data_IF_308517101958
#
_entry.id   IF_308517101958
#
_cell.length_a   1.000
_cell.length_b   1.000
_cell.length_c   1.000
_cell.angle_alpha   90.00
_cell.angle_beta   90.00
_cell.angle_gamma   90.00
#
_symmetry.space_group_name_H-M   'P 1'
#
loop_
_entity.id
_entity.type
_entity.pdbx_description
1 polymer ?
#
# COMPACT_ATOMS: atom_id res chain seq x y z
N UNK A 1 71.51 58.13 -15.25
CA UNK A 1 69.57 58.17 -15.97
C UNK A 1 69.18 56.56 -14.93
N UNK A 2 68.69 56.62 -14.12
CA UNK A 2 67.71 55.09 -13.81
C UNK A 2 66.26 55.36 -13.87
N UNK A 3 66.08 54.21 -15.19
CA UNK A 3 64.53 54.32 -15.60
C UNK A 3 64.02 53.17 -14.05
N UNK A 4 62.75 53.58 -13.57
CA UNK A 4 62.17 53.13 -12.63
C UNK A 4 60.83 53.15 -13.62
N UNK A 5 60.78 51.23 -13.70
CA UNK A 5 59.57 50.51 -13.96
C UNK A 5 58.28 50.84 -12.95
N UNK A 6 57.16 51.01 -13.13
CA UNK A 6 55.95 51.29 -12.07
C UNK A 6 55.04 50.01 -12.70
N UNK A 7 55.49 48.62 -12.27
CA UNK A 7 54.52 47.44 -12.64
C UNK A 7 53.06 47.96 -11.66
N UNK A 8 51.88 48.08 -12.61
CA UNK A 8 50.65 48.28 -12.14
C UNK A 8 50.11 46.62 -11.11
N UNK A 9 49.78 47.03 -10.23
CA UNK A 9 48.99 45.63 -9.71
C UNK A 9 47.24 46.20 -9.97
N UNK A 10 47.36 44.66 -10.52
CA UNK A 10 45.90 44.57 -11.19
C UNK A 10 45.30 43.96 -10.18
N UNK A 11 44.74 44.39 -9.13
CA UNK A 11 43.35 43.91 -8.05
C UNK A 11 42.12 43.51 -8.77
N UNK A 12 42.51 42.05 -8.72
CA UNK A 12 41.16 41.49 -9.16
C UNK A 12 40.88 40.73 -8.41
N UNK A 13 39.37 42.02 -8.01
CA UNK A 13 38.02 42.18 -7.25
C UNK A 13 37.41 40.14 -7.40
N UNK A 14 37.39 39.40 -7.09
CA UNK A 14 36.61 38.47 -6.67
C UNK A 14 35.32 38.92 -5.94
N UNK A 15 34.52 39.29 -6.91
CA UNK A 15 32.77 39.91 -6.21
C UNK A 15 32.29 38.03 -6.05
N UNK A 16 32.36 37.82 -4.68
CA UNK A 16 31.62 36.87 -3.94
C UNK A 16 29.93 36.94 -4.12
N UNK A 17 28.91 36.64 -5.44
CA UNK A 17 27.70 36.60 -5.15
C UNK A 17 27.09 35.43 -4.17
N UNK A 18 27.06 36.07 -3.31
CA UNK A 18 26.11 35.38 -2.06
C UNK A 18 24.78 34.75 -2.97
N UNK A 19 24.98 33.81 -2.77
CA UNK A 19 23.80 32.92 -3.80
C UNK A 19 22.89 32.95 -2.42
N UNK A 20 21.64 34.20 -2.42
CA UNK A 20 20.92 34.09 -1.38
C UNK A 20 19.66 32.64 -1.86
N UNK A 21 19.95 32.18 -0.89
CA UNK A 21 19.06 30.85 -1.23
C UNK A 21 17.36 31.55 -0.66
N UNK A 22 16.77 30.45 -2.05
CA UNK A 22 15.52 31.30 -1.99
C UNK A 22 14.47 30.11 -0.64
N UNK A 23 13.69 31.52 0.07
CA UNK A 23 12.86 30.55 1.16
C UNK A 23 11.96 29.73 0.95
N UNK A 24 12.50 28.53 1.81
CA UNK A 24 10.84 27.54 1.38
C UNK A 24 10.03 28.07 1.35
N UNK A 25 8.65 27.68 0.31
CA UNK A 25 7.64 28.03 0.57
C UNK A 25 6.28 26.86 0.18
N UNK A 26 5.24 27.35 0.66
CA UNK A 26 3.94 26.29 0.57
C UNK A 26 3.97 25.61 -0.97
N UNK A 27 4.47 26.57 -2.07
CA UNK A 27 4.32 25.89 -3.25
C UNK A 27 5.59 24.91 -3.32
N UNK A 28 7.04 24.79 -2.40
CA UNK A 28 7.74 23.63 -2.68
C UNK A 28 7.64 22.81 -2.14
N UNK A 29 6.48 22.77 -0.99
CA UNK A 29 6.42 21.83 -0.13
C UNK A 29 5.29 20.50 -1.27
N UNK A 30 4.20 21.49 -1.59
CA UNK A 30 2.94 20.83 -2.51
C UNK A 30 3.73 20.08 -3.40
N UNK A 31 4.87 20.42 -3.83
CA UNK A 31 5.50 19.90 -5.09
C UNK A 31 6.59 18.78 -5.22
N UNK A 32 7.34 18.97 -3.81
CA UNK A 32 8.08 17.65 -3.59
C UNK A 32 7.64 16.08 -4.04
N UNK A 33 8.23 15.47 -5.02
CA UNK A 33 7.95 14.07 -4.76
C UNK A 33 8.08 13.35 -3.67
N UNK A 34 6.90 12.66 -2.90
CA UNK A 34 6.78 11.63 -1.91
C UNK A 34 7.07 10.36 -2.49
N UNK A 35 8.48 9.65 -2.00
CA UNK A 35 8.53 8.74 -1.78
C UNK A 35 7.74 7.21 -0.84
N UNK A 36 7.20 6.47 -1.10
CA UNK A 36 6.29 6.05 -0.23
C UNK A 36 7.60 4.54 0.57
N UNK A 37 6.81 3.59 0.66
CA UNK A 37 7.83 2.36 1.00
C UNK A 37 8.16 1.37 0.15
N UNK A 38 9.59 0.99 0.29
CA UNK A 38 10.25 0.25 -0.60
C UNK A 38 10.07 -1.33 -0.40
N UNK A 39 10.14 -1.74 -1.84
CA UNK A 39 10.37 -3.04 -1.49
C UNK A 39 11.62 -3.73 -2.28
N UNK A 40 12.50 -4.92 -1.72
CA UNK A 40 13.77 -5.05 -2.42
C UNK A 40 13.65 -6.23 -2.83
N UNK A 41 14.56 -6.64 -4.30
CA UNK A 41 14.13 -7.64 -4.96
C UNK A 41 14.91 -9.13 -4.21
N UNK A 42 14.07 -9.73 -4.61
CA UNK A 42 14.52 -11.35 -3.27
C UNK A 42 16.15 -11.30 -3.86
N UNK A 43 17.05 -10.88 -4.63
CA UNK A 43 18.76 -10.97 -5.09
C UNK A 43 19.16 -9.67 -4.60
N UNK A 44 18.42 -9.03 -3.80
CA UNK A 44 19.02 -7.70 -3.04
C UNK A 44 19.50 -7.01 -3.86
N UNK A 45 19.23 -7.16 -5.65
CA UNK A 45 20.23 -5.93 -6.24
C UNK A 45 19.19 -4.86 -6.90
N UNK A 46 17.69 -5.02 -6.32
CA UNK A 46 16.90 -4.13 -7.37
C UNK A 46 15.95 -3.66 -6.04
N UNK A 47 15.59 -2.24 -5.93
CA UNK A 47 14.38 -1.82 -5.33
C UNK A 47 13.87 -1.03 -5.85
N UNK A 48 12.04 -1.64 -6.03
CA UNK A 48 11.06 -0.96 -6.18
C UNK A 48 10.28 -0.02 -5.20
N UNK A 49 9.65 1.22 -5.31
CA UNK A 49 9.04 2.24 -4.47
C UNK A 49 7.95 2.97 -5.30
N UNK A 50 7.02 3.59 -4.65
CA UNK A 50 6.13 4.11 -5.31
C UNK A 50 6.36 5.75 -4.95
N UNK A 51 6.23 6.83 -5.82
CA UNK A 51 6.60 7.97 -5.84
C UNK A 51 5.02 8.47 -5.75
N UNK A 52 4.63 9.59 -5.22
CA UNK A 52 3.44 10.39 -5.37
C UNK A 52 4.40 11.47 -5.55
N UNK A 53 3.66 11.81 -7.10
CA UNK A 53 3.81 13.32 -7.60
C UNK A 53 2.53 13.83 -7.22
N UNK A 54 2.67 15.33 -7.27
CA UNK A 54 1.23 16.45 -7.42
C UNK A 54 0.93 16.93 -8.74
N UNK A 55 -0.46 16.43 -9.30
CA UNK A 55 -0.47 17.09 -10.28
C UNK A 55 -1.30 18.37 -9.46
N UNK A 56 -0.58 19.62 -10.18
CA UNK A 56 -1.29 21.13 -9.24
C UNK A 56 -2.66 21.19 -9.80
N UNK A 57 -3.04 21.05 -11.70
CA UNK A 57 -4.07 21.72 -12.45
C UNK A 57 -5.00 20.70 -11.68
N UNK A 58 -4.91 19.16 -11.71
CA UNK A 58 -6.22 18.23 -11.45
C UNK A 58 -6.24 18.42 -10.15
N UNK A 59 -5.30 19.37 -9.01
CA UNK A 59 -5.50 19.07 -7.58
C UNK A 59 -5.56 17.69 -6.82
N UNK A 60 -4.55 16.60 -7.45
CA UNK A 60 -4.35 15.21 -6.79
C UNK A 60 -3.27 15.14 -7.05
N UNK A 61 -2.73 14.01 -5.69
CA UNK A 61 -1.55 12.83 -5.97
C UNK A 61 -1.82 11.43 -6.78
N UNK A 62 -0.85 11.78 -7.66
CA UNK A 62 -0.33 10.72 -8.50
C UNK A 62 0.81 10.10 -8.06
N UNK A 63 0.43 8.58 -7.98
CA UNK A 63 1.45 7.29 -7.75
C UNK A 63 1.64 6.49 -8.60
N UNK A 64 2.88 6.41 -8.88
CA UNK A 64 3.30 6.01 -9.85
C UNK A 64 4.85 4.67 -8.90
N UNK A 65 4.58 3.29 -9.62
CA UNK A 65 5.94 2.41 -9.00
C UNK A 65 7.18 3.15 -10.27
N UNK A 66 8.40 3.03 -9.06
CA UNK A 66 9.62 3.79 -9.74
C UNK A 66 10.52 2.44 -9.31
N UNK A 67 11.35 1.74 -10.02
CA UNK A 67 12.45 0.62 -9.83
C UNK A 67 14.16 1.63 -10.19
N UNK A 68 14.94 0.88 -9.39
CA UNK A 68 16.30 1.48 -9.31
C UNK A 68 17.28 0.44 -8.54
N UNK A 69 18.73 0.55 -9.37
CA UNK A 69 19.40 -0.38 -8.45
C UNK A 69 19.83 -0.03 -7.44
N UNK A 70 19.74 -1.31 -6.04
CA UNK A 70 20.56 -0.65 -4.83
C UNK A 70 22.13 -0.46 -4.85
N UNK A 71 22.72 -1.00 -5.57
CA UNK A 71 24.00 -0.30 -5.66
C UNK A 71 24.21 1.20 -6.73
N UNK A 72 23.01 1.99 -6.99
CA UNK A 72 23.15 3.44 -7.27
C UNK A 72 23.07 3.10 -9.00
N UNK A 73 22.26 4.21 -9.42
CA UNK A 73 22.18 4.20 -11.14
C UNK A 73 21.38 5.12 -11.04
N UNK A 74 20.36 5.16 -12.62
CA UNK A 74 19.79 5.89 -12.73
C UNK A 74 18.21 4.91 -12.30
N UNK A 75 17.19 5.51 -11.49
CA UNK A 75 16.29 5.11 -11.24
C UNK A 75 14.81 5.11 -13.07
N UNK A 76 14.26 4.28 -13.03
CA UNK A 76 13.20 4.52 -14.33
C UNK A 76 11.93 4.09 -13.77
N UNK A 77 11.10 4.43 -14.31
CA UNK A 77 9.37 4.86 -13.98
C UNK A 77 8.94 3.22 -14.80
N UNK A 78 8.76 2.45 -13.84
CA UNK A 78 7.76 1.00 -14.02
C UNK A 78 6.29 1.18 -14.89
N UNK A 79 5.87 2.31 -13.53
CA UNK A 79 3.61 2.13 -14.14
C UNK A 79 3.55 3.69 -14.45
N UNK A 80 2.85 3.50 -14.82
CA UNK A 80 2.36 4.84 -15.71
C UNK A 80 0.88 4.43 -15.96
N UNK A 81 -0.03 5.23 -15.04
CA UNK A 81 -1.30 4.97 -14.96
C UNK A 81 -2.11 6.42 -14.11
N UNK A 82 -3.38 6.68 -14.57
CA UNK A 82 -3.78 7.68 -13.90
C UNK A 82 -4.59 7.29 -12.64
N UNK A 83 -4.45 5.94 -12.13
CA UNK A 83 -4.76 5.32 -10.89
C UNK A 83 -3.72 5.64 -10.00
N UNK A 84 -3.71 5.77 -8.69
CA UNK A 84 -2.42 4.91 -7.76
C UNK A 84 -1.87 3.79 -7.89
N UNK A 85 -0.85 3.45 -8.04
CA UNK A 85 -0.26 2.37 -7.71
C UNK A 85 0.74 2.47 -6.77
N UNK A 86 0.55 1.68 -5.91
CA UNK A 86 0.61 1.51 -4.53
C UNK A 86 1.75 -0.02 -4.11
N UNK A 87 1.80 -0.24 -2.74
CA UNK A 87 2.64 -1.09 -2.13
C UNK A 87 2.84 -2.36 -2.77
N UNK A 88 4.16 -2.00 -3.37
CA UNK A 88 4.99 -2.63 -4.37
C UNK A 88 5.45 -4.12 -3.85
N UNK A 89 5.20 -5.25 -4.01
CA UNK A 89 6.03 -6.22 -3.61
C UNK A 89 6.48 -7.12 -4.81
N UNK A 90 7.58 -8.12 -4.50
CA UNK A 90 8.19 -8.69 -5.33
C UNK A 90 7.17 -10.21 -6.06
N UNK A 91 7.32 -10.52 -6.92
CA UNK A 91 7.57 -12.55 -7.30
C UNK A 91 8.39 -12.80 -6.77
N UNK A 92 8.41 -13.66 -6.03
CA UNK A 92 9.62 -15.00 -5.43
C UNK A 92 10.66 -15.27 -6.67
N UNK A 93 10.63 -14.99 -7.76
CA UNK A 93 11.50 -15.59 -8.91
C UNK A 93 12.29 -14.03 -9.65
N UNK A 94 11.89 -12.67 -9.10
CA UNK A 94 12.55 -11.52 -9.28
C UNK A 94 11.63 -11.01 -10.30
N UNK A 95 11.22 -11.26 -11.01
CA UNK A 95 10.73 -11.21 -12.37
C UNK A 95 9.62 -9.97 -12.88
N UNK A 96 8.66 -9.96 -11.74
CA UNK A 96 7.55 -9.48 -11.60
C UNK A 96 6.90 -8.31 -10.00
N UNK A 97 6.73 -7.34 -10.31
CA UNK A 97 6.37 -6.81 -9.03
C UNK A 97 4.65 -6.90 -8.85
N UNK A 98 3.77 -6.88 -8.13
CA UNK A 98 2.93 -7.05 -7.75
C UNK A 98 2.14 -5.38 -7.04
N UNK A 99 1.51 -5.25 -7.28
CA UNK A 99 0.80 -3.80 -6.33
C UNK A 99 -0.28 -3.73 -6.53
N UNK A 100 -0.89 -2.82 -5.28
CA UNK A 100 -2.58 -2.35 -5.44
C UNK A 100 -2.50 -0.96 -6.34
N UNK A 101 -3.80 -1.37 -7.22
CA UNK A 101 -3.84 -0.20 -8.29
C UNK A 101 -6.00 -0.40 -8.73
N UNK A 102 -6.07 1.08 -8.46
CA UNK A 102 -7.89 1.10 -9.26
C UNK A 102 -7.98 1.43 -9.79
N UNK A 103 -7.33 0.94 -10.76
CA UNK A 103 -7.58 1.00 -12.43
C UNK A 103 -8.28 -0.07 -12.67
N UNK A 104 -8.96 -0.57 -12.63
CA UNK A 104 -10.24 -1.28 -12.83
C UNK A 104 -12.13 -0.44 -12.44
N UNK A 105 -11.20 0.68 -11.53
CA UNK A 105 -12.70 0.94 -11.23
C UNK A 105 -12.71 0.52 -8.97
N UNK A 106 -11.92 -0.58 -8.69
CA UNK A 106 -12.03 -0.66 -7.25
C UNK A 106 -10.42 -1.22 -7.14
N UNK A 107 -9.67 -0.80 -5.87
CA UNK A 107 -8.43 -1.48 -5.39
C UNK A 107 -8.84 -3.17 -5.44
N UNK A 108 -7.69 -3.32 -6.52
CA UNK A 108 -7.38 -4.64 -7.38
C UNK A 108 -5.91 -4.83 -6.64
N UNK A 109 -5.43 -6.11 -6.62
CA UNK A 109 -3.85 -6.87 -7.30
C UNK A 109 -3.77 -6.72 -8.67
N UNK A 110 -2.45 -5.80 -8.49
CA UNK A 110 -2.29 -6.20 -10.41
C UNK A 110 -0.43 -6.55 -10.23
N UNK A 111 0.35 -7.21 -11.37
CA UNK A 111 1.09 -7.35 -11.72
C UNK A 111 1.61 -6.70 -12.72
N UNK A 112 2.75 -6.48 -12.95
CA UNK A 112 4.01 -6.30 -13.60
C UNK A 112 5.21 -6.76 -14.26
N UNK A 113 5.72 -7.17 -15.37
CA UNK A 113 6.85 -8.11 -15.63
C UNK A 113 7.82 -6.51 -15.61
N UNK A 114 9.22 -7.14 -15.32
CA UNK A 114 10.21 -6.16 -15.49
C UNK A 114 10.83 -5.96 -17.23
N UNK A 115 10.21 -7.35 -17.68
CA UNK A 115 11.30 -6.82 -18.93
C UNK A 115 9.91 -6.37 -19.87
N UNK A 116 9.41 -5.56 -19.14
CA UNK A 116 8.22 -4.79 -19.69
C UNK A 116 7.04 -5.32 -20.13
N UNK A 117 6.14 -4.65 -21.01
CA UNK A 117 5.05 -4.91 -21.07
C UNK A 117 3.47 -4.01 -20.27
N UNK A 118 2.52 -4.49 -20.27
CA UNK A 118 1.69 -3.73 -19.56
C UNK A 118 1.05 -4.69 -18.23
N UNK A 119 0.63 -3.66 -17.89
CA UNK A 119 0.30 -4.57 -16.19
C UNK A 119 -0.98 -5.40 -16.65
N UNK A 120 -1.22 -6.67 -15.52
CA UNK A 120 -1.97 -7.35 -15.84
C UNK A 120 -2.61 -7.46 -14.21
N UNK A 121 -4.21 -7.86 -14.48
CA UNK A 121 -5.05 -7.72 -13.59
C UNK A 121 -4.75 -9.45 -12.64
N UNK A 122 -4.65 -9.05 -11.17
CA UNK A 122 -4.21 -10.42 -10.36
C UNK A 122 -5.92 -10.92 -9.96
N UNK A 123 -6.33 -9.76 -9.35
CA UNK A 123 -7.47 -10.29 -8.56
C UNK A 123 -9.06 -9.52 -9.27
N UNK A 124 -10.22 -9.98 -9.24
CA UNK A 124 -11.71 -9.65 -9.67
C UNK A 124 -12.19 -9.61 -8.86
N UNK A 125 -12.08 -9.25 -7.56
CA UNK A 125 -13.07 -9.12 -6.33
C UNK A 125 -14.00 -7.91 -6.52
N UNK A 126 -15.26 -8.80 -5.76
CA UNK A 126 -16.30 -7.76 -6.14
C UNK A 126 -15.76 -6.97 -4.60
N UNK A 127 -14.83 -6.95 -3.94
CA UNK A 127 -14.92 -5.87 -2.66
C UNK A 127 -13.12 -5.25 -2.94
N UNK A 128 -12.80 -3.87 -2.39
CA UNK A 128 -11.81 -3.37 -2.70
C UNK A 128 -10.93 -4.35 -1.49
N UNK A 129 -9.64 -4.86 -2.17
CA UNK A 129 -8.38 -5.23 -1.24
C UNK A 129 -8.12 -4.04 -0.85
N UNK A 130 -6.97 -3.82 0.72
CA UNK A 130 -7.06 -3.07 1.09
C UNK A 130 -5.45 -3.18 1.56
N UNK A 131 -5.35 -4.41 1.57
CA UNK A 131 -3.48 -4.67 1.78
C UNK A 131 -3.21 -6.02 1.07
N UNK A 132 -2.09 -6.70 1.05
CA UNK A 132 -2.25 -7.54 0.29
C UNK A 132 -0.35 -8.41 0.64
N UNK A 133 -0.25 -9.68 0.80
CA UNK A 133 1.01 -10.18 0.59
C UNK A 133 1.41 -11.48 0.04
N UNK A 134 2.24 -11.48 -0.70
CA UNK A 134 2.66 -13.03 -1.05
C UNK A 134 2.62 -14.38 -0.67
N UNK A 135 2.42 -15.37 -0.56
CA UNK A 135 3.63 -16.48 0.43
C UNK A 135 4.65 -16.61 -0.21
N UNK A 136 5.38 -17.27 0.26
CA UNK A 136 7.14 -17.48 -0.11
C UNK A 136 7.52 -18.16 -1.53
N UNK A 137 6.54 -19.56 -1.28
CA UNK A 137 6.00 -20.04 -2.72
C UNK A 137 5.74 -19.54 -3.68
N UNK A 138 5.04 -18.45 -3.43
CA UNK A 138 4.18 -17.33 -5.20
C UNK A 138 2.80 -18.35 -4.97
N UNK A 139 2.43 -18.83 -4.69
CA UNK A 139 0.95 -20.29 -5.05
C UNK A 139 0.04 -19.29 -4.25
N UNK A 140 -0.01 -18.83 -3.29
CA UNK A 140 -0.72 -18.23 -2.31
C UNK A 140 -0.95 -16.66 -2.34
N UNK A 141 -1.74 -15.65 -2.61
CA UNK A 141 -2.11 -14.33 -2.29
C UNK A 141 -2.81 -13.99 -0.80
N UNK A 142 -2.50 -13.24 0.12
CA UNK A 142 -2.94 -12.99 1.01
C UNK A 142 -3.88 -11.87 1.37
N UNK A 143 -5.03 -11.34 1.23
CA UNK A 143 -5.47 -10.23 1.08
C UNK A 143 -6.37 -9.52 2.06
N UNK A 144 -6.06 -8.47 2.40
CA UNK A 144 -7.32 -7.70 3.35
C UNK A 144 -8.77 -7.02 2.59
N UNK A 145 -9.75 -7.76 3.10
CA UNK A 145 -10.98 -6.97 3.17
C UNK A 145 -12.03 -6.48 3.87
N UNK A 146 -12.99 -5.72 3.83
CA UNK A 146 -13.74 -5.06 4.54
C UNK A 146 -14.95 -6.04 4.59
N UNK A 147 -15.33 -6.35 5.41
CA UNK A 147 -16.70 -7.44 5.54
C UNK A 147 -17.16 -7.50 6.81
N UNK A 148 -18.52 -7.73 6.39
CA UNK A 148 -19.58 -8.19 7.91
C UNK A 148 -18.47 -9.18 8.55
N UNK A 149 -18.59 -9.12 10.02
CA UNK A 149 -17.58 -10.56 10.68
C UNK A 149 -18.92 -11.69 10.95
N UNK A 150 -20.26 -11.17 10.90
CA UNK A 150 -21.22 -11.85 10.70
C UNK A 150 -21.82 -12.58 9.12
N UNK A 151 -20.86 -12.83 8.38
CA UNK A 151 -20.78 -12.99 7.16
C UNK A 151 -20.10 -13.81 6.89
N UNK A 152 -20.17 -15.22 6.48
CA UNK A 152 -19.17 -16.65 6.59
C UNK A 152 -18.58 -16.09 4.68
N UNK A 153 -19.46 -15.55 3.56
CA UNK A 153 -19.04 -14.98 2.80
C UNK A 153 -18.65 -14.14 1.95
N UNK A 154 -17.98 -13.57 1.16
CA UNK A 154 -17.87 -12.29 0.39
C UNK A 154 -19.35 -12.09 -0.39
N UNK A 155 -19.91 -12.73 -0.94
CA UNK A 155 -21.37 -12.66 -1.47
C UNK A 155 -22.58 -12.48 -0.65
N UNK A 156 -22.10 -12.53 0.75
CA UNK A 156 -23.31 -11.85 1.77
C UNK A 156 -22.74 -10.78 1.90
N UNK A 157 -20.89 -10.17 1.73
CA UNK A 157 -21.03 -8.56 2.22
C UNK A 157 -21.74 -7.79 1.37
N UNK A 158 -21.84 -8.40 -0.03
CA UNK A 158 -22.03 -7.57 -1.00
C UNK A 158 -23.33 -7.79 -0.87
N UNK A 159 -24.21 -8.45 -0.76
CA UNK A 159 -25.30 -8.50 -0.92
C UNK A 159 -26.10 -7.12 0.54
N UNK A 160 -25.44 -7.26 1.27
CA UNK A 160 -25.99 -6.53 2.46
C UNK A 160 -25.77 -5.13 2.33
N UNK A 161 -24.02 -4.77 1.35
CA UNK A 161 -23.74 -3.30 0.78
C UNK A 161 -25.09 -2.86 -0.35
N UNK A 162 -25.65 -3.59 -1.15
CA UNK A 162 -26.44 -3.05 -1.94
C UNK A 162 -27.91 -3.22 -0.80
N UNK A 163 -27.83 -4.09 -0.30
CA UNK A 163 -29.17 -3.20 0.61
C UNK A 163 -29.22 -2.27 1.32
N UNK A 164 -27.77 -1.92 1.63
CA UNK A 164 -27.72 -0.50 2.53
C UNK A 164 -27.72 0.61 1.54
N UNK A 165 -27.18 0.57 0.50
CA UNK A 165 -27.56 1.39 -0.81
C UNK A 165 -28.88 1.99 -1.29
N UNK A 166 -29.29 0.70 -1.38
CA UNK A 166 -30.53 0.96 -1.51
C UNK A 166 -31.71 1.57 -0.54
N UNK A 167 -31.36 1.46 0.93
CA UNK A 167 -32.47 2.08 1.55
C UNK A 167 -32.09 3.38 1.71
N UNK A 168 -33.39 4.14 2.20
CA UNK A 168 -33.21 5.20 2.29
C UNK A 168 -33.55 5.94 3.57
N UNK A 169 -32.68 5.47 4.44
CA UNK A 169 -32.51 5.74 6.03
C UNK A 169 -31.42 6.18 5.66
N UNK A 170 -31.17 7.69 6.35
CA UNK A 170 -29.66 8.34 5.92
C UNK A 170 -28.95 8.48 7.69
N UNK A 171 -30.16 7.83 8.65
CA UNK A 171 -29.17 7.65 9.79
C UNK A 171 -28.67 6.34 10.05
N UNK A 172 -27.65 6.79 10.91
CA UNK A 172 -26.72 5.51 11.06
C UNK A 172 -26.97 5.10 12.59
N UNK A 173 -27.11 4.02 13.36
CA UNK A 173 -27.49 3.43 14.58
C UNK A 173 -25.97 2.45 15.09
N UNK A 174 -25.77 3.08 16.41
CA UNK A 174 -24.61 2.51 16.68
C UNK A 174 -24.89 1.81 17.72
N UNK A 175 -24.70 0.33 18.24
CA UNK A 175 -25.24 -0.45 19.33
C UNK A 175 -23.76 -0.53 20.46
N UNK A 176 -22.88 0.01 19.85
CA UNK A 176 -21.03 -0.23 20.53
C UNK A 176 -19.95 1.42 20.11
N UNK A 177 -19.30 1.48 21.27
CA UNK A 177 -17.88 2.04 21.36
C UNK A 177 -17.19 1.27 20.30
N UNK A 178 -16.58 1.59 19.70
CA UNK A 178 -15.71 2.59 19.03
C UNK A 178 -16.34 2.87 17.82
N UNK A 179 -17.06 4.03 17.56
CA UNK A 179 -17.50 4.48 16.54
C UNK A 179 -17.22 5.49 15.45
N UNK A 180 -16.33 6.05 16.03
CA UNK A 180 -15.25 6.88 14.98
C UNK A 180 -13.51 6.94 15.84
N UNK A 181 -12.66 6.68 14.87
CA UNK A 181 -11.14 6.97 15.10
C UNK A 181 -10.64 7.87 14.38
N UNK A 182 -10.24 9.69 14.73
CA UNK A 182 -10.44 10.60 14.50
C UNK A 182 -11.58 11.05 13.72
N UNK A 183 -10.93 11.35 12.36
CA UNK A 183 -11.92 11.70 10.95
C UNK A 183 -12.76 10.56 10.25
N UNK A 184 -12.35 9.21 10.67
CA UNK A 184 -12.86 7.77 10.15
C UNK A 184 -14.38 7.47 10.82
N UNK A 185 -14.91 7.38 10.42
CA UNK A 185 -16.33 6.64 11.39
C UNK A 185 -16.16 4.96 10.76
N UNK A 186 -16.32 4.42 11.81
CA UNK A 186 -15.92 2.67 12.04
C UNK A 186 -17.64 2.51 11.29
N UNK A 187 -17.28 1.60 10.72
CA UNK A 187 -18.88 0.16 9.97
C UNK A 187 -18.72 -0.32 11.12
N UNK A 188 -19.84 -1.08 10.74
CA UNK A 188 -19.95 -2.79 11.18
C UNK A 188 -19.09 -3.79 10.50
N UNK A 189 -18.71 -3.65 9.16
CA UNK A 189 -17.52 -4.06 8.65
C UNK A 189 -16.23 -3.97 9.47
N UNK A 190 -15.66 -5.58 9.39
CA UNK A 190 -14.16 -5.51 9.79
C UNK A 190 -13.37 -5.31 8.65
N UNK A 191 -12.19 -5.08 8.83
CA UNK A 191 -11.06 -5.78 7.96
C UNK A 191 -10.26 -7.26 8.17
N UNK A 192 -10.57 -8.09 7.24
CA UNK A 192 -10.55 -9.55 7.15
C UNK A 192 -9.28 -10.20 6.08
N UNK A 193 -8.86 -11.09 6.57
CA UNK A 193 -7.45 -11.37 6.20
C UNK A 193 -8.20 -12.69 4.91
N UNK A 194 -7.95 -12.98 4.04
CA UNK A 194 -8.46 -13.82 2.76
C UNK A 194 -7.08 -14.57 2.28
N UNK A 195 -7.17 -16.06 1.82
CA UNK A 195 -6.22 -16.61 1.12
C UNK A 195 -6.36 -17.17 -0.18
N UNK A 196 -6.36 -16.48 -0.98
CA UNK A 196 -6.84 -16.64 -2.70
C UNK A 196 -5.21 -17.40 -3.25
N UNK A 197 -5.68 -18.61 -3.68
CA UNK A 197 -5.09 -19.58 -5.05
C UNK A 197 -4.44 -18.50 -5.78
N UNK A 198 -3.32 -18.62 -6.28
CA UNK A 198 -2.69 -17.83 -7.86
C UNK A 198 -2.07 -19.50 -8.73
N UNK A 199 -2.73 -19.00 -10.11
CA UNK A 199 -2.06 -20.06 -11.14
C UNK A 199 -1.67 -18.98 -11.95
N UNK A 200 -0.27 -19.46 -12.50
CA UNK A 200 0.82 -18.70 -13.29
C UNK A 200 0.30 -16.88 -12.64
N UNK A 201 0.50 -16.90 -11.20
CA UNK A 201 0.12 -15.51 -11.05
C UNK A 201 -1.01 -14.62 -11.39
N UNK A 202 -1.74 -15.46 -11.34
CA UNK A 202 -3.46 -14.86 -11.26
C UNK A 202 -4.18 -15.81 -10.20
N UNK A 203 -5.31 -14.79 -9.61
CA UNK A 203 -5.78 -15.48 -8.64
C UNK A 203 -6.68 -16.54 -9.42
N UNK A 204 -7.01 -17.60 -9.05
CA UNK A 204 -7.72 -19.12 -9.50
C UNK A 204 -9.46 -18.54 -9.18
N UNK A 205 -10.73 -18.92 -10.00
CA UNK A 205 -11.94 -19.23 -10.04
C UNK A 205 -11.87 -19.83 -8.51
N UNK A 206 -11.37 -20.15 -7.58
CA UNK A 206 -11.38 -21.02 -6.11
C UNK A 206 -11.65 -19.99 -5.38
N UNK A 207 -12.69 -20.27 -4.66
CA UNK A 207 -13.55 -19.32 -3.41
C UNK A 207 -12.17 -18.68 -2.20
N UNK A 208 -11.93 -17.50 -2.33
CA UNK A 208 -11.16 -17.27 -0.95
C UNK A 208 -11.41 -18.16 0.75
N UNK A 209 -10.36 -18.48 0.73
CA UNK A 209 -10.51 -18.54 2.45
C UNK A 209 -10.23 -17.48 3.18
N UNK A 210 -11.29 -17.41 4.26
CA UNK A 210 -11.33 -16.38 5.50
C UNK A 210 -10.30 -17.03 6.30
N UNK A 211 -9.23 -16.66 7.14
CA UNK A 211 -8.48 -17.33 7.83
C UNK A 211 -8.29 -16.53 8.95
N UNK A 212 -9.33 -15.16 9.40
CA UNK A 212 -9.62 -14.37 10.54
C UNK A 212 -11.30 -14.66 11.18
N UNK A 213 -11.64 -15.78 10.80
CA UNK A 213 -13.31 -16.23 11.20
C UNK A 213 -13.44 -16.34 12.77
N UNK A 214 -12.44 -16.88 13.10
CA UNK A 214 -12.77 -16.91 14.53
C UNK A 214 -12.25 -15.51 15.72
N UNK A 215 -11.83 -14.80 14.74
CA UNK A 215 -11.29 -13.15 15.46
C UNK A 215 -12.44 -12.75 15.72
N UNK A 216 -13.38 -11.63 16.60
CA UNK A 216 -13.18 -10.59 15.64
C UNK A 216 -12.47 -9.19 16.57
N UNK A 217 -11.98 -8.99 15.25
CA UNK A 217 -10.93 -8.06 15.55
C UNK A 217 -10.82 -7.45 13.78
N UNK A 218 -10.50 -6.34 13.59
CA UNK A 218 -9.61 -5.57 12.56
C UNK A 218 -8.30 -6.42 12.06
N UNK A 219 -7.93 -7.26 10.96
CA UNK A 219 -6.98 -7.36 10.58
C UNK A 219 -6.61 -7.49 8.97
N UNK A 220 -5.56 -6.48 8.75
CA UNK A 220 -5.02 -5.79 9.75
C UNK A 220 -5.73 -4.79 10.62
N UNK A 221 -5.26 -3.79 11.72
CA UNK A 221 -5.62 -2.93 12.48
C UNK A 221 -6.64 -1.81 11.85
N UNK A 222 -7.85 -1.44 11.69
CA UNK A 222 -8.16 -0.07 11.55
C UNK A 222 -7.56 1.11 12.39
N UNK A 223 -7.09 2.09 11.79
CA UNK A 223 -7.35 3.20 10.21
C UNK A 223 -6.15 2.91 9.57
N UNK A 224 -5.18 2.59 10.44
CA UNK A 224 -3.65 2.76 9.57
C UNK A 224 -2.62 1.01 9.50
N UNK A 225 -3.55 0.11 10.01
CA UNK A 225 -2.75 -1.35 9.99
C UNK A 225 -2.74 -1.45 8.16
N UNK A 226 -1.38 -2.14 8.01
CA UNK A 226 -1.12 -2.74 6.65
C UNK A 226 -0.78 -4.26 6.60
N UNK A 227 -0.03 -4.61 5.41
CA UNK A 227 0.36 -5.67 5.39
C UNK A 227 1.78 -6.07 6.65
N UNK A 228 2.25 -4.82 7.04
CA UNK A 228 2.89 -4.88 8.04
C UNK A 228 2.66 -6.07 9.11
N UNK A 229 1.38 -6.53 9.25
CA UNK A 229 0.88 -6.44 11.21
C UNK A 229 0.33 -7.85 10.62
N UNK A 230 1.04 -8.29 9.42
CA UNK A 230 0.56 -9.77 8.93
C UNK A 230 1.64 -10.79 8.68
N UNK A 231 2.23 -11.59 8.76
CA UNK A 231 3.26 -12.13 7.88
C UNK A 231 3.43 -13.82 7.73
N UNK A 232 3.87 -14.43 6.91
CA UNK A 232 3.34 -16.19 6.33
C UNK A 232 4.76 -16.63 6.70
N UNK A 233 4.58 -17.82 7.46
CA UNK A 233 5.36 -18.47 7.87
C UNK A 233 6.65 -18.99 6.62
N UNK A 234 8.00 -19.14 6.71
CA UNK A 234 8.75 -19.97 5.51
C UNK A 234 8.13 -20.87 4.94
N UNK A 235 7.40 -21.91 5.81
CA UNK A 235 6.78 -22.83 5.05
C UNK A 235 5.68 -22.92 4.47
N UNK A 236 5.31 -21.64 4.42
CA UNK A 236 3.79 -21.53 3.71
C UNK A 236 2.89 -21.73 4.57
N UNK A 237 2.46 -22.37 5.54
CA UNK A 237 1.54 -23.10 5.81
C UNK A 237 0.77 -22.49 7.26
N UNK A 238 1.34 -21.26 7.71
CA UNK A 238 0.58 -20.73 8.83
C UNK A 238 1.12 -19.03 8.46
N UNK A 239 -0.44 -18.73 8.72
CA UNK A 239 -0.57 -16.82 8.72
C UNK A 239 0.01 -16.43 10.48
N UNK A 240 0.66 -15.66 10.80
CA UNK A 240 1.33 -15.07 12.42
C UNK A 240 0.15 -13.32 11.72
N UNK A 241 -0.77 -13.23 12.82
CA UNK A 241 -1.30 -11.71 12.57
C UNK A 241 -1.25 -10.85 13.85
N UNK A 242 -1.45 -9.76 13.70
CA UNK A 242 -1.35 -9.00 15.21
C UNK A 242 -2.75 -8.37 15.19
N UNK A 243 -3.35 -8.86 16.39
CA UNK A 243 -5.09 -8.39 16.59
C UNK A 243 -5.73 -7.94 17.30
N UNK A 244 -6.24 -6.47 17.78
CA UNK A 244 -6.93 -6.13 19.29
C UNK A 244 -8.52 -6.82 18.84
N UNK A 245 -8.70 -7.54 20.08
CA UNK A 245 -10.15 -8.08 20.20
C UNK A 245 -10.92 -6.68 20.21
N UNK A 246 -11.91 -6.95 19.50
CA UNK A 246 -13.24 -6.00 19.59
C UNK A 246 -14.10 -6.55 20.59
N UNK A 247 -13.78 -5.97 22.03
CA UNK A 247 -14.98 -6.11 23.23
C UNK A 247 -15.65 -4.83 23.61
N UNK A 248 -15.93 -5.24 24.83
CA UNK A 248 -16.63 -3.70 25.97
C UNK A 248 -14.87 -3.11 26.10
N UNK A 249 -14.18 -3.14 26.49
CA UNK A 249 -12.74 -3.09 26.48
C UNK A 249 -11.81 -2.11 24.94
N UNK A 250 -12.69 -2.68 24.54
CA UNK A 250 -11.89 -1.96 22.80
C UNK A 250 -11.85 -0.75 22.97
N UNK A 251 -12.86 0.57 23.39
CA UNK A 251 -12.40 1.79 23.64
C UNK A 251 -11.30 2.11 24.78
N UNK A 252 -11.13 1.57 25.33
CA UNK A 252 -9.82 1.98 26.70
C UNK A 252 -8.65 1.16 26.66
N UNK A 253 -8.69 -0.10 25.54
CA UNK A 253 -7.44 -1.17 25.61
C UNK A 253 -6.65 -0.71 24.40
N UNK A 254 -5.58 -0.51 24.17
CA UNK A 254 -4.03 -0.65 23.24
C UNK A 254 -3.64 -1.85 22.80
N UNK A 255 -4.30 -2.90 23.53
CA UNK A 255 -3.70 -4.69 23.64
C UNK A 255 -3.61 -5.29 22.48
N UNK A 256 -2.82 -5.20 21.74
CA UNK A 256 -2.60 -6.11 20.75
C UNK A 256 -2.05 -7.81 20.73
N UNK A 257 -2.35 -8.64 20.40
CA UNK A 257 -2.24 -9.87 20.86
C UNK A 257 -1.81 -10.58 19.38
N UNK A 258 -0.53 -11.50 19.32
CA UNK A 258 -0.48 -12.19 18.01
C UNK A 258 -1.15 -13.83 18.19
N UNK A 259 -1.69 -13.52 17.43
CA UNK A 259 -2.84 -14.65 16.30
C UNK A 259 -1.76 -15.80 15.36
N UNK A 260 -2.46 -16.79 15.37
CA UNK A 260 -1.87 -17.79 14.11
C UNK A 260 -3.01 -18.52 13.54
N UNK A 261 -3.04 -18.47 12.30
CA UNK A 261 -4.15 -19.29 11.77
C UNK A 261 -3.29 -20.20 10.39
N UNK A 262 -4.25 -21.59 10.45
CA UNK A 262 -3.77 -21.99 8.80
C UNK A 262 -3.88 -21.30 7.60
N UNK A 263 -3.12 -21.14 6.50
CA UNK A 263 -3.59 -20.94 5.06
C UNK A 263 -4.50 -21.44 4.52
N UNK A 264 -4.57 -23.14 4.81
CA UNK A 264 -5.81 -23.96 4.23
C UNK A 264 -7.57 -23.41 4.94
N UNK A 265 -7.05 -22.73 5.97
CA UNK A 265 -8.37 -22.30 7.11
C UNK A 265 -8.93 -23.09 8.21
N UNK A 266 -9.50 -22.74 9.04
CA UNK A 266 -9.67 -23.63 10.43
C UNK A 266 -9.94 -22.86 11.72
#
# INVERSE_FOLDING_TARGET
MKLRFCVPFLLLGCTFQAALAEPFTVEHLVRLDRVGSPAVSPDGSQVVYPVRKTDMEAGKGRYDLWLSPVGGGDARRLTVHESADTSPAWSADGKSVYFLSGRSGSSQVWRIALAGGEAAQVTELPLDVGSFRLAPGGETLLVSMQAYPDCDDIACTVRRDKEQEDDKVTGSLYSQLFVRHWDHWLTDKRSRLYALRLEDGIASDAEPVLLTASVDADVPSRVWGGSEEYVISSDGATVYFAARLRDAKEPTSTNFDIYAAPLAGG
#
